data_IF_855295218613
#
_entry.id   IF_855295218613
#
_cell.length_a   1.000
_cell.length_b   1.000
_cell.length_c   1.000
_cell.angle_alpha   90.00
_cell.angle_beta   90.00
_cell.angle_gamma   90.00
#
_symmetry.space_group_name_H-M   'P 1'
#
loop_
_entity.id
_entity.type
_entity.pdbx_description
1 polymer ?
#
# COMPACT_ATOMS: atom_id res chain seq x y z
N UNK A 1 -13.37 13.16 26.07
CA UNK A 1 -13.69 12.20 25.66
C UNK A 1 -12.59 11.96 24.43
N UNK A 2 -12.19 10.94 24.52
CA UNK A 2 -10.92 10.12 23.26
C UNK A 2 -11.83 9.68 22.26
N UNK A 3 -11.88 9.67 20.90
CA UNK A 3 -12.57 9.67 19.81
C UNK A 3 -12.23 8.12 20.03
N UNK A 4 -13.18 7.54 19.35
CA UNK A 4 -13.41 5.89 19.28
C UNK A 4 -13.29 5.32 18.51
N UNK A 5 -12.59 4.26 18.20
CA UNK A 5 -12.08 3.84 16.96
C UNK A 5 -12.05 2.34 16.62
N UNK A 6 -13.04 1.84 15.85
CA UNK A 6 -12.79 0.56 15.49
C UNK A 6 -11.73 -0.16 14.55
N UNK A 7 -11.61 -0.93 15.08
CA UNK A 7 -10.39 -1.60 13.78
C UNK A 7 -10.67 -3.39 13.79
N UNK A 8 -10.80 -3.61 12.20
CA UNK A 8 -11.38 -4.96 11.90
C UNK A 8 -10.29 -5.44 11.41
N UNK A 9 -9.82 -6.78 12.01
CA UNK A 9 -8.75 -7.66 11.87
C UNK A 9 -7.79 -7.36 13.19
N UNK A 10 -7.39 -8.47 13.57
CA UNK A 10 -6.35 -8.58 14.79
C UNK A 10 -4.74 -9.32 13.86
N UNK A 11 -4.30 -9.22 12.68
CA UNK A 11 -3.54 -9.55 12.51
C UNK A 11 -2.40 -8.50 12.60
N UNK A 12 -1.55 -8.60 11.82
CA UNK A 12 0.29 -7.98 12.12
C UNK A 12 -0.50 -6.95 12.06
N UNK A 13 -1.03 -6.12 10.93
CA UNK A 13 -0.97 -4.55 10.49
C UNK A 13 -2.33 -3.93 11.91
N UNK A 14 -3.02 -5.02 12.15
CA UNK A 14 -4.65 -4.46 13.03
C UNK A 14 -3.70 -4.28 14.52
N UNK A 15 -2.79 -5.52 15.24
CA UNK A 15 -2.09 -5.27 16.08
C UNK A 15 -1.10 -3.88 16.20
N UNK A 16 -0.67 -3.76 15.09
CA UNK A 16 0.36 -2.39 15.38
C UNK A 16 -0.45 -1.15 15.30
N UNK A 17 -1.39 -1.24 14.64
CA UNK A 17 -2.44 -0.21 14.60
C UNK A 17 -3.13 0.01 15.93
N UNK A 18 -3.40 -1.15 16.57
CA UNK A 18 -3.59 -0.67 17.98
C UNK A 18 -2.87 -0.45 19.03
N UNK A 19 -1.27 -0.94 18.64
CA UNK A 19 -0.43 -0.54 19.86
C UNK A 19 0.02 1.04 19.43
N UNK A 20 -0.19 1.55 18.55
CA UNK A 20 0.18 3.18 17.65
C UNK A 20 -0.97 4.18 17.96
N UNK A 21 -2.28 2.94 18.07
CA UNK A 21 -3.28 4.76 18.87
C UNK A 21 -3.60 4.59 20.42
N UNK A 22 -3.97 3.48 20.71
CA UNK A 22 -3.78 3.37 22.08
C UNK A 22 -3.95 4.13 23.20
N UNK A 23 -3.01 4.74 23.45
CA UNK A 23 -2.68 6.46 24.13
C UNK A 23 -3.57 7.64 23.46
N UNK A 24 -4.11 7.68 22.48
CA UNK A 24 -4.41 8.61 21.88
C UNK A 24 -6.04 8.44 21.57
N UNK A 25 -6.77 6.91 21.71
CA UNK A 25 -7.82 6.73 20.76
C UNK A 25 -8.60 5.79 21.95
N UNK A 26 -9.63 5.74 22.11
CA UNK A 26 -10.65 4.81 22.62
C UNK A 26 -10.86 3.61 21.69
N UNK A 27 -9.99 2.18 21.31
CA UNK A 27 -10.39 1.36 20.59
C UNK A 27 -10.91 0.51 21.04
N UNK A 28 -11.22 -0.25 19.86
CA UNK A 28 -11.99 -1.61 20.06
C UNK A 28 -11.67 -2.25 18.71
N UNK A 29 -11.69 -3.81 18.91
CA UNK A 29 -10.44 -4.49 17.60
C UNK A 29 -11.84 -6.12 17.61
N UNK A 30 -11.81 -5.90 16.31
CA UNK A 30 -12.89 -7.50 16.45
C UNK A 30 -12.03 -8.18 15.11
N UNK A 31 -12.20 -9.44 15.56
CA UNK A 31 -11.23 -10.55 14.31
C UNK A 31 -12.52 -11.87 14.06
N UNK A 32 -11.82 -12.18 13.14
CA UNK A 32 -12.88 -13.51 13.14
C UNK A 32 -12.52 -14.84 14.15
N UNK A 33 -10.99 -14.71 14.98
CA UNK A 33 -10.77 -15.73 15.78
C UNK A 33 -11.19 -14.82 17.26
N UNK A 34 -11.84 -13.92 17.54
CA UNK A 34 -12.93 -13.94 18.75
C UNK A 34 -13.90 -13.55 18.47
N UNK A 35 -14.50 -14.37 17.59
CA UNK A 35 -16.17 -14.60 16.84
C UNK A 35 -16.62 -13.53 16.15
N UNK A 36 -15.93 -12.33 15.62
CA UNK A 36 -16.54 -11.29 14.85
C UNK A 36 -16.30 -11.51 13.45
N UNK A 37 -17.51 -12.03 12.10
CA UNK A 37 -17.57 -11.90 11.13
C UNK A 37 -17.45 -10.97 10.51
N UNK A 38 -16.59 -10.21 9.60
CA UNK A 38 -16.82 -8.90 8.60
C UNK A 38 -17.63 -9.49 7.48
N UNK A 39 -18.05 -10.42 7.24
CA UNK A 39 -18.63 -11.35 5.89
C UNK A 39 -20.36 -10.68 6.60
N UNK A 40 -20.69 -10.70 7.71
CA UNK A 40 -21.94 -10.70 8.60
C UNK A 40 -22.42 -9.31 8.40
N UNK A 41 -22.74 -8.54 8.01
CA UNK A 41 -23.60 -7.30 7.74
C UNK A 41 -24.00 -7.29 9.17
N UNK A 42 -24.52 -7.57 9.35
CA UNK A 42 -25.56 -7.21 11.11
C UNK A 42 -24.54 -7.44 12.38
N UNK A 43 -23.15 -8.16 12.01
CA UNK A 43 -21.89 -7.87 12.99
C UNK A 43 -21.50 -6.93 12.85
N UNK A 44 -21.25 -6.83 11.79
CA UNK A 44 -20.33 -5.38 11.63
C UNK A 44 -21.27 -3.69 11.96
N UNK A 45 -22.08 -3.78 11.42
CA UNK A 45 -23.10 -2.94 12.59
C UNK A 45 -23.38 -2.78 13.83
N UNK A 46 -23.58 -3.92 14.61
CA UNK A 46 -23.16 -3.97 15.69
C UNK A 46 -21.87 -3.83 16.46
N UNK A 47 -20.46 -4.06 15.56
CA UNK A 47 -19.25 -3.87 15.67
C UNK A 47 -19.09 -2.46 15.76
N UNK A 48 -19.73 -1.56 14.54
CA UNK A 48 -19.71 -0.28 14.38
C UNK A 48 -20.54 0.48 14.90
N UNK A 49 -21.71 0.29 15.66
CA UNK A 49 -22.51 1.30 16.62
C UNK A 49 -21.55 2.18 17.55
N UNK A 50 -21.76 3.57 17.35
CA UNK A 50 -21.25 4.40 18.13
C UNK A 50 -19.43 4.55 18.18
N UNK A 51 -18.87 3.50 17.06
CA UNK A 51 -17.44 4.52 16.43
C UNK A 51 -17.71 5.77 15.75
N UNK A 52 -16.66 6.36 16.33
CA UNK A 52 -16.54 8.14 15.12
C UNK A 52 -15.68 7.32 13.86
N UNK A 53 -14.81 6.66 13.90
CA UNK A 53 -14.03 5.55 12.77
C UNK A 53 -14.03 4.65 12.80
N UNK A 54 -13.48 3.70 11.44
CA UNK A 54 -13.40 2.16 11.29
C UNK A 54 -12.12 2.50 10.45
N UNK A 55 -11.14 1.57 11.15
CA UNK A 55 -10.06 1.17 10.05
C UNK A 55 -10.13 -0.76 9.83
N UNK A 56 -10.35 -0.73 8.39
CA UNK A 56 -10.35 -2.14 8.41
C UNK A 56 -8.49 -2.23 7.38
N UNK A 57 -8.02 -3.55 8.26
CA UNK A 57 -6.93 -4.29 8.15
C UNK A 57 -6.89 -5.38 8.20
N UNK A 58 -8.08 -6.17 7.98
CA UNK A 58 -8.67 -7.35 7.39
C UNK A 58 -8.27 -7.47 5.89
N UNK A 59 -8.52 -8.48 5.24
CA UNK A 59 -8.61 -9.16 3.88
C UNK A 59 -9.25 -8.26 3.16
N UNK A 60 -9.23 -7.29 1.87
CA UNK A 60 -9.66 -6.63 1.11
C UNK A 60 -11.23 -6.90 1.10
N UNK A 61 -11.68 -8.26 0.65
CA UNK A 61 -12.47 -8.83 0.58
C UNK A 61 -14.00 -8.45 1.63
N UNK A 62 -13.19 -8.23 2.55
CA UNK A 62 -14.45 -7.28 3.96
C UNK A 62 -15.01 -6.43 3.74
N UNK A 63 -13.81 -5.19 3.12
CA UNK A 63 -14.05 -3.93 2.90
C UNK A 63 -14.94 -3.28 2.52
N UNK A 64 -15.74 -3.81 1.49
CA UNK A 64 -17.21 -3.02 0.98
C UNK A 64 -18.02 -3.66 2.03
N UNK A 65 -18.31 -4.17 2.50
CA UNK A 65 -19.51 -4.97 3.61
C UNK A 65 -19.00 -3.63 4.63
N UNK A 66 -17.68 -3.33 5.66
CA UNK A 66 -17.43 -2.61 5.98
C UNK A 66 -17.51 -1.03 5.80
N UNK A 67 -17.32 -0.39 4.61
CA UNK A 67 -17.59 0.33 4.11
C UNK A 67 -19.05 0.53 3.83
N UNK A 68 -19.61 -0.02 3.18
CA UNK A 68 -20.98 -0.09 3.07
C UNK A 68 -22.23 0.53 4.73
N UNK A 69 -21.86 -0.45 5.67
CA UNK A 69 -22.27 -0.24 6.89
C UNK A 69 -22.01 0.90 7.47
N UNK A 70 -20.41 2.08 7.59
CA UNK A 70 -19.75 2.74 7.57
C UNK A 70 -20.35 4.33 6.78
N UNK A 71 -20.71 3.93 5.56
CA UNK A 71 -21.76 4.75 4.80
C UNK A 71 -23.00 5.23 5.43
N UNK A 72 -23.61 4.00 5.59
CA UNK A 72 -24.93 4.08 5.72
C UNK A 72 -24.65 4.98 7.25
N UNK A 73 -24.23 4.65 8.41
CA UNK A 73 -23.98 4.88 10.01
C UNK A 73 -23.57 6.39 9.74
N UNK A 74 -22.67 6.87 8.84
CA UNK A 74 -22.00 8.15 8.92
C UNK A 74 -20.95 8.49 9.83
N UNK A 75 -19.94 7.17 9.34
CA UNK A 75 -19.20 6.79 10.67
C UNK A 75 -17.85 6.94 9.27
N UNK A 76 -16.30 7.34 9.80
CA UNK A 76 -15.42 7.42 9.17
C UNK A 76 -14.86 6.39 8.58
N UNK A 77 -14.54 6.30 7.58
CA UNK A 77 -13.50 4.93 6.97
C UNK A 77 -12.51 4.75 6.32
N UNK A 78 -11.71 4.19 6.85
CA UNK A 78 -10.09 3.92 6.22
C UNK A 78 -9.74 2.41 6.26
N UNK A 79 -9.07 2.25 5.27
CA UNK A 79 -8.35 0.79 4.68
C UNK A 79 -6.66 1.01 4.24
N UNK A 80 -6.32 -0.09 3.68
CA UNK A 80 -5.37 -0.29 3.28
C UNK A 80 -5.16 -1.05 1.98
N UNK A 81 -6.55 -0.99 1.08
CA UNK A 81 -6.19 -1.66 0.33
C UNK A 81 -5.83 -1.26 -1.17
N UNK A 82 -5.03 -2.42 -2.08
CA UNK A 82 -4.40 -2.13 -3.17
C UNK A 82 -5.43 -2.39 -4.32
N UNK A 83 -6.26 -3.16 -3.89
CA UNK A 83 -7.50 -3.82 -4.88
C UNK A 83 -8.30 -2.57 -5.81
N UNK A 84 -8.19 -2.47 -6.98
CA UNK A 84 -8.85 -1.23 -7.99
C UNK A 84 -10.42 -1.68 -7.43
N UNK A 85 -10.85 -2.76 -8.01
CA UNK A 85 -12.53 -2.93 -8.00
C UNK A 85 -12.94 -2.81 -6.23
N UNK A 86 -12.32 -3.20 -5.37
CA UNK A 86 -13.32 -2.39 -3.63
C UNK A 86 -12.87 -1.04 -3.48
N UNK A 87 -11.52 -0.40 -4.06
CA UNK A 87 -11.34 1.55 -4.10
C UNK A 87 -12.82 1.79 -4.65
N UNK A 88 -12.92 1.68 -6.05
CA UNK A 88 -13.62 1.49 -7.38
C UNK A 88 -15.32 1.63 -6.51
N UNK A 89 -15.61 0.67 -5.95
CA UNK A 89 -16.54 0.32 -4.89
C UNK A 89 -16.69 1.29 -3.92
N UNK A 90 -15.92 1.95 -3.27
CA UNK A 90 -15.64 2.62 -1.82
C UNK A 90 -16.42 4.05 -2.54
N UNK A 91 -15.42 4.56 -3.38
CA UNK A 91 -15.78 5.78 -4.41
C UNK A 91 -17.09 6.16 -4.54
N UNK A 92 -17.94 4.93 -4.72
CA UNK A 92 -19.17 4.71 -5.32
C UNK A 92 -19.99 5.31 -4.33
N UNK A 93 -19.91 4.77 -3.27
CA UNK A 93 -20.69 5.00 -1.94
C UNK A 93 -21.23 6.42 -1.62
N UNK A 94 -22.20 6.61 -1.38
CA UNK A 94 -23.06 7.86 -0.72
C UNK A 94 -22.70 8.13 0.74
N UNK A 95 -21.72 8.82 1.41
CA UNK A 95 -21.76 8.95 2.58
C UNK A 95 -21.68 10.78 3.39
N UNK A 96 -21.66 10.94 4.59
CA UNK A 96 -22.00 12.22 5.06
C UNK A 96 -20.72 12.24 5.77
N UNK A 97 -19.56 11.19 6.13
CA UNK A 97 -18.49 11.14 6.41
C UNK A 97 -17.66 10.71 5.62
N UNK A 98 -16.44 11.05 6.02
CA UNK A 98 -15.82 10.50 5.14
C UNK A 98 -14.92 8.93 4.68
N UNK A 99 -15.25 8.41 3.43
CA UNK A 99 -14.70 6.64 3.04
C UNK A 99 -13.46 7.17 2.83
N UNK A 100 -12.21 6.92 2.73
CA UNK A 100 -11.11 6.74 2.79
C UNK A 100 -9.86 5.35 2.49
N UNK A 101 -10.15 4.69 1.42
CA UNK A 101 -9.55 3.58 1.22
C UNK A 101 -7.75 4.13 0.84
N UNK A 102 -7.25 2.83 1.08
CA UNK A 102 -5.95 3.04 -0.02
C UNK A 102 -4.96 4.03 1.22
N UNK A 103 -5.14 4.07 1.96
CA UNK A 103 -4.18 4.39 3.55
C UNK A 103 -3.03 3.95 3.54
N UNK A 104 -2.47 3.08 3.33
CA UNK A 104 -1.05 1.64 3.72
C UNK A 104 0.23 3.06 3.52
N UNK A 105 1.41 2.23 3.09
CA UNK A 105 2.79 2.42 2.88
C UNK A 105 2.30 2.50 1.35
N UNK A 106 1.90 2.17 0.50
CA UNK A 106 2.07 2.06 -1.32
C UNK A 106 1.09 1.04 -1.38
N UNK A 107 -0.26 1.40 -1.57
CA UNK A 107 -0.66 2.97 -1.49
C UNK A 107 -1.19 4.08 -0.25
N UNK A 108 -1.08 4.67 -0.33
CA UNK A 108 -0.87 5.63 1.04
C UNK A 108 0.28 6.77 1.12
N UNK A 109 1.16 6.47 2.19
CA UNK A 109 2.18 7.42 2.30
C UNK A 109 3.04 7.97 1.43
N UNK A 110 3.52 7.10 0.20
CA UNK A 110 4.10 7.36 -0.88
C UNK A 110 3.79 8.24 -1.76
N UNK A 111 2.28 8.19 -1.87
CA UNK A 111 1.37 9.26 -2.85
C UNK A 111 1.13 10.37 -1.98
N UNK A 112 0.67 10.30 -1.21
CA UNK A 112 0.95 11.79 0.02
C UNK A 112 2.08 12.67 0.24
N UNK A 113 3.15 11.95 0.53
CA UNK A 113 4.85 12.14 0.32
C UNK A 113 4.64 13.16 -1.36
N UNK A 114 4.90 12.15 -2.10
CA UNK A 114 4.91 12.96 -3.42
C UNK A 114 3.77 13.77 -3.73
N UNK A 115 2.74 14.19 -3.52
CA UNK A 115 1.73 14.93 -3.89
C UNK A 115 2.62 16.32 -2.36
N UNK A 116 3.03 16.13 -1.29
CA UNK A 116 3.82 17.21 -1.43
C UNK A 116 4.77 17.77 -1.31
N UNK A 117 5.78 16.72 -1.76
CA UNK A 117 6.74 17.14 -2.78
C UNK A 117 6.64 18.16 -3.99
N UNK A 118 5.34 17.47 -4.29
CA UNK A 118 5.37 18.39 -5.94
C UNK A 118 4.55 19.98 -5.46
N UNK A 119 4.04 19.90 -4.31
CA UNK A 119 3.05 21.37 -3.88
C UNK A 119 4.40 22.31 -4.14
N UNK A 120 5.31 21.88 -3.72
CA UNK A 120 7.00 22.94 -3.62
C UNK A 120 7.65 23.35 -5.47
N UNK A 121 6.79 22.95 -6.00
CA UNK A 121 7.61 23.33 -7.74
C UNK A 121 6.29 24.22 -8.77
N UNK A 122 7.03 25.30 -9.26
CA UNK A 122 5.38 25.86 -9.86
C UNK A 122 5.37 24.93 -11.14
N UNK A 123 5.60 23.94 -11.39
CA UNK A 123 5.67 22.58 -12.67
C UNK A 123 5.98 21.82 -12.72
N UNK A 124 5.44 20.22 -12.18
CA UNK A 124 6.66 19.32 -12.40
C UNK A 124 6.13 18.66 -13.71
N UNK A 125 7.59 18.25 -14.00
CA UNK A 125 8.22 17.11 -15.34
C UNK A 125 7.69 15.92 -14.90
N UNK A 126 8.43 15.35 -13.69
CA UNK A 126 8.68 13.94 -13.42
C UNK A 126 8.39 13.88 -12.32
N UNK A 127 7.47 12.93 -11.48
CA UNK A 127 7.59 12.18 -10.16
C UNK A 127 8.21 10.44 -10.41
N UNK A 128 8.85 10.12 -9.89
CA UNK A 128 9.06 8.70 -9.58
C UNK A 128 8.71 8.45 -8.15
N UNK A 129 7.87 7.52 -8.11
CA UNK A 129 7.65 6.64 -6.19
C UNK A 129 8.05 5.01 -6.42
N UNK A 130 9.45 4.86 -5.85
CA UNK A 130 9.56 3.88 -5.62
C UNK A 130 9.66 3.08 -4.06
N UNK A 131 8.75 1.94 -3.71
CA UNK A 131 8.76 1.02 -2.35
C UNK A 131 9.82 -0.01 -2.82
N UNK A 132 10.59 -0.93 -1.81
CA UNK A 132 10.80 -1.85 -1.16
C UNK A 132 10.60 -2.18 -0.32
N UNK A 133 9.49 -3.72 0.25
CA UNK A 133 9.62 -4.03 0.95
C UNK A 133 10.65 -5.28 1.02
N UNK A 134 11.39 -5.48 2.03
CA UNK A 134 12.40 -6.46 1.55
C UNK A 134 13.10 -6.92 2.62
N UNK A 135 13.28 -7.91 2.54
CA UNK A 135 14.12 -8.55 3.91
C UNK A 135 15.03 -8.50 3.81
N UNK A 136 16.15 -7.91 5.36
CA UNK A 136 17.33 -7.89 5.39
C UNK A 136 18.40 -8.32 4.82
N UNK A 137 18.13 -9.86 5.22
CA UNK A 137 18.85 -10.18 4.76
C UNK A 137 18.15 -11.91 3.93
N UNK A 138 18.47 -12.73 2.90
CA UNK A 138 18.14 -13.66 2.40
C UNK A 138 19.30 -14.52 2.02
N UNK A 139 18.73 -15.87 2.10
CA UNK A 139 19.71 -17.16 1.48
C UNK A 139 19.25 -17.41 0.40
N UNK A 140 18.01 -17.36 -0.25
CA UNK A 140 17.53 -18.03 -1.37
C UNK A 140 18.00 -17.22 -2.23
N UNK A 141 17.69 -17.92 -3.75
CA UNK A 141 18.09 -17.43 -5.18
C UNK A 141 16.89 -16.40 -5.44
N UNK A 142 15.77 -16.48 -4.98
CA UNK A 142 14.53 -15.50 -5.39
C UNK A 142 15.41 -14.10 -4.46
N UNK A 143 16.59 -14.32 -3.75
CA UNK A 143 16.63 -12.86 -3.09
C UNK A 143 15.13 -12.04 -1.78
N UNK A 144 14.18 -12.82 -1.98
CA UNK A 144 13.24 -12.34 -1.23
C UNK A 144 12.53 -13.41 -0.12
N UNK A 145 12.11 -13.19 0.93
CA UNK A 145 11.05 -13.42 2.08
C UNK A 145 9.81 -12.77 2.53
N UNK A 146 8.67 -13.63 2.37
CA UNK A 146 7.38 -12.90 2.81
C UNK A 146 7.42 -12.16 4.30
N UNK A 147 7.38 -10.69 3.82
CA UNK A 147 6.95 -9.83 4.78
C UNK A 147 5.41 -9.68 5.40
N UNK A 148 4.55 -9.14 4.02
CA UNK A 148 3.55 -9.31 4.08
C UNK A 148 2.45 -10.24 3.48
N UNK A 149 1.16 -9.55 2.88
CA UNK A 149 0.23 -10.51 2.27
C UNK A 149 0.65 -11.43 0.51
N UNK A 150 0.69 -12.71 0.70
CA UNK A 150 1.05 -13.44 -0.12
C UNK A 150 0.13 -13.05 -1.59
N UNK A 151 -1.25 -12.64 -1.61
CA UNK A 151 -2.48 -12.40 -2.24
C UNK A 151 -1.88 -11.43 -2.97
N UNK A 152 -1.55 -10.27 -2.04
CA UNK A 152 -1.02 -8.76 -2.44
C UNK A 152 0.18 -8.98 -3.24
N UNK A 153 0.96 -9.26 -3.11
CA UNK A 153 2.20 -9.56 -3.51
C UNK A 153 1.92 -10.12 -5.02
N UNK A 154 0.92 -11.00 -5.67
CA UNK A 154 1.00 -12.04 -6.39
C UNK A 154 -0.08 -11.03 -7.17
N UNK A 155 -1.22 -10.22 -6.82
CA UNK A 155 -2.07 -9.39 -7.38
C UNK A 155 -1.19 -7.94 -7.98
N UNK A 156 -0.01 -7.43 -7.31
CA UNK A 156 1.08 -6.74 -7.35
C UNK A 156 1.58 -7.12 -9.31
N UNK A 157 1.96 -8.46 -8.91
CA UNK A 157 2.77 -8.62 -9.97
C UNK A 157 1.81 -9.00 -11.09
N UNK A 158 0.74 -9.22 -11.09
CA UNK A 158 -0.66 -9.66 -12.30
C UNK A 158 -1.08 -8.45 -12.81
N UNK A 159 -1.40 -7.61 -12.22
CA UNK A 159 -2.01 -6.83 -12.60
C UNK A 159 -1.30 -5.28 -13.28
N UNK A 160 -1.90 -4.86 -14.04
CA UNK A 160 -1.31 -3.97 -15.00
C UNK A 160 -1.42 -2.66 -13.94
N UNK A 161 0.00 -2.25 -14.09
CA UNK A 161 0.58 -0.57 -13.06
C UNK A 161 -0.39 0.78 -13.78
N UNK A 162 -0.53 1.50 -13.04
CA UNK A 162 -0.90 2.93 -13.78
C UNK A 162 -0.12 3.93 -13.86
N UNK A 163 0.38 4.79 -14.65
CA UNK A 163 1.14 5.52 -14.79
C UNK A 163 0.44 7.15 -15.72
N UNK A 164 1.45 8.00 -15.80
CA UNK A 164 1.54 8.92 -16.61
C UNK A 164 2.73 9.32 -17.25
N UNK A 165 2.27 9.53 -18.67
CA UNK A 165 3.55 9.44 -19.83
C UNK A 165 2.78 10.32 -20.63
N UNK A 166 3.71 11.44 -21.09
CA UNK A 166 3.56 12.81 -21.65
C UNK A 166 2.24 13.32 -21.57
N UNK A 167 2.13 13.68 -19.99
CA UNK A 167 0.80 14.06 -19.45
C UNK A 167 -0.90 12.91 -20.02
N UNK A 168 -0.40 12.03 -20.24
CA UNK A 168 -1.57 10.79 -20.10
C UNK A 168 -1.99 9.91 -18.99
N UNK A 169 -2.81 9.52 -18.50
CA UNK A 169 -3.21 8.33 -17.72
C UNK A 169 -3.00 7.44 -19.22
N UNK A 170 -1.62 6.39 -18.35
CA UNK A 170 -1.87 4.85 -19.28
C UNK A 170 -1.73 3.48 -18.63
N UNK A 171 -2.03 2.60 -18.71
CA UNK A 171 -1.53 1.27 -18.09
C UNK A 171 -0.26 0.84 -18.79
N UNK A 172 0.93 0.27 -17.73
CA UNK A 172 2.16 -0.52 -18.05
C UNK A 172 2.08 -2.04 -17.61
N UNK A 173 2.70 -2.93 -17.96
CA UNK A 173 3.02 -4.34 -17.68
C UNK A 173 3.22 -4.28 -17.26
N UNK A 174 2.76 -5.09 -15.32
CA UNK A 174 3.96 -5.41 -14.49
C UNK A 174 4.92 -6.41 -14.80
N UNK A 175 6.23 -6.26 -14.48
CA UNK A 175 7.32 -6.86 -14.46
C UNK A 175 7.62 -6.49 -15.48
N UNK A 176 7.49 -5.39 -15.93
CA UNK A 176 8.33 -4.72 -16.93
C UNK A 176 8.89 -3.50 -16.40
N UNK A 177 9.49 -2.57 -17.45
CA UNK A 177 10.00 -1.28 -16.95
C UNK A 177 11.60 -1.63 -15.91
N UNK A 178 12.10 -2.51 -16.38
CA UNK A 178 13.00 -2.87 -15.42
C UNK A 178 14.14 -1.53 -15.01
N UNK A 179 14.59 -1.19 -14.03
CA UNK A 179 15.70 -0.32 -14.25
C UNK A 179 16.49 -0.36 -12.39
N UNK A 180 17.76 -0.15 -12.82
CA UNK A 180 18.54 -0.81 -11.61
C UNK A 180 19.11 0.51 -11.24
N UNK A 181 18.85 0.60 -9.70
CA UNK A 181 19.34 1.79 -8.46
C UNK A 181 20.18 1.07 -8.09
N UNK A 182 20.86 2.29 -7.06
CA UNK A 182 21.95 2.45 -6.18
C UNK A 182 21.54 3.22 -5.08
N UNK A 183 21.44 3.12 -4.17
CA UNK A 183 20.84 3.33 -2.55
C UNK A 183 21.77 3.20 -1.60
N UNK A 184 23.00 4.18 -0.86
CA UNK A 184 23.63 4.02 -0.13
C UNK A 184 24.96 3.02 -0.62
N UNK A 185 25.18 2.71 -1.69
CA UNK A 185 26.34 1.43 -2.10
C UNK A 185 25.76 0.50 -2.60
N UNK A 186 24.48 0.06 -2.43
CA UNK A 186 23.91 -1.40 -2.46
C UNK A 186 23.16 -0.97 -3.76
N UNK A 187 23.36 -1.95 -4.27
CA UNK A 187 22.69 -2.43 -6.05
C UNK A 187 21.02 -2.99 -5.62
N UNK A 188 20.11 -2.09 -6.53
CA UNK A 188 18.99 -2.77 -6.71
C UNK A 188 18.01 -2.63 -7.74
N UNK A 189 16.99 -3.72 -8.21
CA UNK A 189 16.20 -3.60 -9.40
C UNK A 189 14.62 -3.07 -8.75
N UNK A 190 14.54 -2.26 -9.57
CA UNK A 190 12.79 -1.82 -9.97
C UNK A 190 12.45 -1.64 -11.08
N UNK A 191 10.89 -2.53 -10.63
CA UNK A 191 10.19 -2.46 -12.39
C UNK A 191 8.26 -2.06 -12.06
N UNK A 192 7.86 -2.55 -13.02
CA UNK A 192 6.34 -2.13 -12.61
C UNK A 192 5.50 -2.74 -11.91
N UNK A 193 4.50 -2.03 -11.00
CA UNK A 193 4.31 -3.36 -10.25
C UNK A 193 2.76 -2.54 -9.85
N UNK A 194 1.52 -3.39 -9.71
CA UNK A 194 -0.11 -2.22 -9.57
C UNK A 194 -0.50 -1.68 -8.49
N UNK A 195 -0.93 -0.85 -8.63
CA UNK A 195 -1.68 -0.47 -6.85
C UNK A 195 -0.66 0.72 -6.42
N UNK A 196 0.49 0.76 -6.46
CA UNK A 196 1.38 1.72 -5.72
C UNK A 196 0.90 3.13 -6.13
N UNK A 197 0.22 3.70 -7.60
CA UNK A 197 0.12 4.91 -7.71
C UNK A 197 -1.52 5.69 -7.38
N UNK A 198 -2.32 4.70 -6.73
CA UNK A 198 -3.48 5.26 -6.05
C UNK A 198 -4.46 5.72 -6.48
N UNK A 199 -4.71 7.14 -6.28
CA UNK A 199 -5.26 7.86 -7.44
C UNK A 199 -4.61 9.15 -7.90
N UNK A 200 -3.59 8.97 -8.02
CA UNK A 200 -2.41 10.04 -8.53
C UNK A 200 -2.31 10.22 -10.20
N UNK A 201 -2.44 8.73 -10.94
CA UNK A 201 -2.76 9.43 -12.19
C UNK A 201 -4.17 10.05 -12.60
N UNK A 202 -4.94 9.83 -12.11
CA UNK A 202 -6.60 10.48 -12.10
C UNK A 202 -6.88 11.96 -11.99
N UNK A 203 -5.64 12.02 -10.57
CA UNK A 203 -5.48 13.70 -9.82
C UNK A 203 -4.48 13.99 -10.91
N UNK A 204 -3.28 14.19 -10.88
CA UNK A 204 -2.63 14.68 -12.01
C UNK A 204 -2.43 14.63 -13.39
N UNK A 205 -3.70 13.72 -14.12
CA UNK A 205 -3.74 13.99 -15.68
C UNK A 205 -3.70 15.26 -15.90
N UNK A 206 -2.62 15.36 -16.96
CA UNK A 206 -2.53 17.02 -18.06
C UNK A 206 -1.29 17.99 -16.93
N UNK A 207 -1.46 17.70 -15.95
CA UNK A 207 -0.41 18.71 -14.40
C UNK A 207 0.68 18.25 -14.87
N UNK A 208 1.24 17.09 -14.77
CA UNK A 208 2.26 16.38 -14.79
C UNK A 208 2.96 15.59 -16.07
N UNK A 209 4.37 15.80 -16.30
CA UNK A 209 4.34 15.09 -17.94
C UNK A 209 4.64 13.72 -17.94
N UNK A 210 4.89 13.01 -16.39
CA UNK A 210 5.59 12.15 -15.91
C UNK A 210 5.36 11.33 -14.54
N UNK A 211 4.63 10.63 -14.27
CA UNK A 211 4.80 9.82 -12.88
C UNK A 211 4.08 8.05 -13.18
N UNK A 212 5.51 7.66 -12.34
CA UNK A 212 5.09 6.29 -12.06
C UNK A 212 5.84 5.62 -11.02
N UNK A 213 5.19 4.32 -10.41
CA UNK A 213 5.27 3.99 -9.23
C UNK A 213 5.79 2.41 -9.97
N UNK A 214 7.15 2.29 -9.03
CA UNK A 214 7.80 0.91 -9.44
C UNK A 214 8.07 0.03 -7.59
N UNK A 215 7.90 -0.59 -7.83
CA UNK A 215 8.21 -1.76 -6.50
C UNK A 215 9.86 -2.10 -6.57
N UNK A 216 11.00 -1.94 -5.26
CA UNK A 216 12.29 -2.17 -5.33
C UNK A 216 12.14 -3.57 -4.90
N UNK A 217 13.61 -4.43 -5.65
CA UNK A 217 13.57 -5.70 -4.91
C UNK A 217 15.39 -5.79 -5.40
N UNK A 218 15.91 -6.95 -4.57
CA UNK A 218 17.78 -7.35 -4.81
C UNK A 218 17.37 -7.80 -6.28
N UNK A 219 18.53 -7.52 -7.11
CA UNK A 219 18.79 -7.71 -8.12
C UNK A 219 18.33 -9.36 -8.54
N UNK A 220 17.92 -9.95 -9.51
CA UNK A 220 17.58 -11.27 -9.92
C UNK A 220 15.92 -12.13 -9.61
N UNK A 221 15.58 -11.02 -8.54
CA UNK A 221 14.12 -11.21 -8.20
C UNK A 221 13.52 -11.26 -9.37
N UNK A 222 13.05 -10.22 -10.13
CA UNK A 222 13.01 -9.66 -11.07
C UNK A 222 12.75 -11.09 -12.61
N UNK A 223 13.66 -11.64 -12.67
CA UNK A 223 13.65 -12.39 -13.55
C UNK A 223 13.14 -14.06 -12.83
N UNK A 224 13.23 -14.40 -11.95
CA UNK A 224 12.64 -15.30 -11.06
C UNK A 224 11.51 -15.24 -11.27
N UNK A 225 10.66 -13.64 -10.82
CA UNK A 225 9.29 -13.63 -11.40
C UNK A 225 8.50 -13.75 -12.89
N UNK A 226 9.38 -13.81 -13.52
CA UNK A 226 9.38 -13.61 -15.55
C UNK A 226 8.74 -14.86 -15.32
N UNK A 227 10.16 -15.64 -14.86
CA UNK A 227 9.57 -17.47 -15.06
C UNK A 227 8.94 -17.76 -14.53
N UNK A 228 8.33 -17.52 -13.07
CA UNK A 228 7.13 -17.80 -12.64
C UNK A 228 6.00 -17.50 -13.43
N UNK A 229 5.73 -16.62 -13.41
CA UNK A 229 3.92 -15.76 -14.43
C UNK A 229 4.33 -15.97 -15.31
N UNK A 230 5.56 -15.59 -16.54
CA UNK A 230 5.18 -15.84 -17.96
C UNK A 230 5.07 -17.02 -18.43
N UNK A 231 6.54 -17.53 -18.33
CA UNK A 231 7.48 -19.21 -18.74
C UNK A 231 6.70 -20.19 -18.16
N UNK A 232 5.86 -19.71 -17.10
CA UNK A 232 5.32 -21.28 -16.56
C UNK A 232 4.17 -20.99 -16.76
N UNK A 233 3.47 -19.54 -16.86
CA UNK A 233 2.35 -19.21 -17.10
C UNK A 233 1.40 -19.05 -15.71
N UNK A 234 1.81 -18.78 -14.58
CA UNK A 234 1.33 -19.50 -13.54
C UNK A 234 0.63 -18.29 -12.98
N UNK A 235 0.31 -16.94 -13.78
CA UNK A 235 -0.46 -15.98 -14.03
C UNK A 235 -1.82 -16.47 -14.00
N UNK A 236 -2.40 -17.54 -14.56
CA UNK A 236 -3.27 -18.36 -14.97
C UNK A 236 -3.94 -18.83 -13.57
N UNK A 237 -2.80 -19.18 -12.45
CA UNK A 237 -3.26 -20.24 -11.84
C UNK A 237 -2.62 -19.33 -10.16
N UNK A 238 -3.48 -18.38 -9.91
CA UNK A 238 -3.15 -17.82 -8.86
C UNK A 238 -3.32 -18.36 -7.28
N UNK A 239 -3.95 -19.24 -7.26
CA UNK A 239 -4.04 -20.36 -6.13
C UNK A 239 -3.30 -21.14 -6.17
N UNK A 240 -2.64 -21.38 -6.57
CA UNK A 240 -1.58 -22.85 -6.96
C UNK A 240 0.00 -21.59 -6.63
N UNK A 241 -0.21 -21.15 -7.10
CA UNK A 241 0.87 -20.08 -7.02
C UNK A 241 1.28 -19.32 -5.22
N UNK A 242 0.02 -18.87 -4.90
CA UNK A 242 -0.32 -18.78 -3.26
C UNK A 242 -0.38 -19.47 -2.43
N UNK A 243 -0.49 -20.95 -2.38
CA UNK A 243 -0.17 -21.95 -1.67
C UNK A 243 1.26 -22.28 -1.56
N UNK A 244 1.50 -21.91 -3.15
CA UNK A 244 2.95 -22.29 -3.28
C UNK A 244 4.39 -21.48 -2.27
N UNK A 245 3.39 -20.11 -2.08
CA UNK A 245 4.45 -18.95 -2.04
C UNK A 245 4.08 -19.00 -0.68
N UNK A 246 3.33 -19.52 -0.09
CA UNK A 246 2.80 -19.61 1.67
C UNK A 246 3.27 -20.77 2.38
N UNK A 247 3.80 -21.73 1.35
CA UNK A 247 4.28 -23.21 1.97
C UNK A 247 5.61 -23.08 1.88
N UNK A 248 6.40 -22.21 0.85
CA UNK A 248 7.74 -22.51 0.17
C UNK A 248 8.79 -21.61 0.63
N UNK A 249 8.22 -20.52 0.57
CA UNK A 249 9.10 -18.70 0.84
C UNK A 249 9.45 -18.77 2.16
N UNK A 250 10.21 -18.53 2.22
CA UNK A 250 10.11 -18.05 3.75
C UNK A 250 9.38 -16.67 4.29
N UNK A 251 9.40 -16.57 5.53
CA UNK A 251 8.56 -15.36 6.33
C UNK A 251 9.27 -15.03 6.98
N UNK A 252 9.75 -13.25 7.31
CA UNK A 252 10.17 -12.87 8.15
C UNK A 252 10.21 -11.74 8.86
N UNK A 253 10.32 -11.11 9.67
CA UNK A 253 9.81 -9.79 10.59
C UNK A 253 11.23 -8.65 10.82
N UNK A 254 12.27 -9.42 10.19
CA UNK A 254 13.75 -8.52 10.05
C UNK A 254 13.78 -8.25 8.57
N UNK A 255 12.99 -7.31 8.50
CA UNK A 255 12.74 -6.59 6.99
C UNK A 255 13.38 -5.13 7.20
N UNK A 256 13.67 -4.74 5.99
CA UNK A 256 13.61 -3.35 5.70
C UNK A 256 12.23 -2.78 4.76
N UNK A 257 12.23 -1.30 4.95
CA UNK A 257 11.27 -0.71 3.44
C UNK A 257 12.25 0.25 3.13
N UNK A 258 12.57 0.58 2.25
CA UNK A 258 12.82 1.70 1.01
C UNK A 258 11.85 2.67 0.69
N UNK A 259 12.05 3.54 0.98
CA UNK A 259 11.21 4.30 0.60
C UNK A 259 11.72 5.74 -0.33
N UNK A 260 11.79 5.94 -1.22
CA UNK A 260 12.11 6.74 -2.40
C UNK A 260 11.09 7.61 -3.15
N UNK A 261 11.28 8.87 -2.88
CA UNK A 261 9.99 9.72 -4.34
C UNK A 261 11.31 10.57 -4.57
N UNK A 262 10.94 11.12 -5.62
CA UNK A 262 11.71 12.15 -6.89
C UNK A 262 10.83 13.13 -7.70
N UNK A 263 11.06 14.08 -7.25
CA UNK A 263 10.32 15.20 -8.22
C UNK A 263 11.48 16.17 -9.06
N UNK A 264 11.05 16.30 -10.15
CA UNK A 264 11.70 17.13 -11.37
C UNK A 264 10.72 17.97 -11.78
N UNK A 265 11.20 19.46 -11.65
CA UNK A 265 10.19 20.46 -12.17
C UNK A 265 10.81 21.79 -12.26
N UNK A 266 10.03 22.57 -12.25
CA UNK A 266 11.00 24.13 -12.14
C UNK A 266 10.48 24.73 -10.44
N UNK A 267 11.22 25.81 -10.57
CA UNK A 267 11.26 26.25 -9.89
C UNK A 267 11.79 27.58 -9.17
N UNK A 268 11.10 28.74 -9.38
CA UNK A 268 11.65 30.30 -10.27
C UNK A 268 11.95 29.80 -11.72
N UNK A 269 11.30 29.05 -12.36
CA UNK A 269 11.80 29.07 -13.73
C UNK A 269 13.26 28.34 -13.78
N UNK A 270 13.74 27.62 -12.74
CA UNK A 270 15.08 26.65 -12.69
C UNK A 270 14.59 25.16 -11.79
N UNK A 271 15.24 24.26 -13.53
CA UNK A 271 14.80 23.16 -13.29
C UNK A 271 15.53 22.63 -12.17
N UNK A 272 15.15 21.97 -11.20
CA UNK A 272 15.03 21.07 -10.34
C UNK A 272 14.88 19.83 -9.92
N UNK A 273 15.42 19.39 -8.74
CA UNK A 273 15.19 17.62 -8.96
C UNK A 273 15.22 18.01 -7.09
N UNK A 274 14.48 17.72 -6.34
CA UNK A 274 14.16 17.00 -5.15
C UNK A 274 13.83 15.37 -4.68
N UNK A 275 14.62 14.91 -3.70
CA UNK A 275 14.80 13.79 -3.58
C UNK A 275 14.36 13.35 -2.25
N UNK A 276 13.76 12.67 -1.78
CA UNK A 276 13.56 12.19 -0.58
C UNK A 276 13.64 10.35 -0.07
N UNK A 277 14.09 10.44 0.45
CA UNK A 277 14.80 8.70 0.44
C UNK A 277 15.16 8.41 1.99
N UNK A 278 14.51 7.63 2.35
CA UNK A 278 14.21 6.60 3.45
C UNK A 278 14.89 5.15 3.61
N UNK A 279 15.36 4.34 4.37
CA UNK A 279 15.56 3.34 4.53
C UNK A 279 15.35 2.81 6.33
N UNK A 280 13.87 2.13 6.00
CA UNK A 280 13.65 1.81 7.81
C UNK A 280 13.19 1.04 8.13
N UNK A 281 14.02 0.60 9.07
CA UNK A 281 14.07 -0.55 10.15
C UNK A 281 13.24 -1.22 10.71
N UNK A 282 12.72 -2.57 11.30
CA UNK A 282 12.10 -2.78 12.07
C UNK A 282 12.54 -2.34 13.15
N UNK A 283 12.22 -2.91 14.23
CA UNK A 283 12.47 -2.88 15.94
C UNK A 283 12.17 -3.98 16.52
N UNK A 284 12.70 -4.35 18.15
CA UNK A 284 12.17 -5.11 18.91
C UNK A 284 10.78 -5.16 18.93
N UNK A 285 10.18 -4.17 18.19
CA UNK A 285 8.52 -4.45 18.63
C UNK A 285 7.43 -4.31 17.25
N UNK A 286 7.90 -3.75 15.90
CA UNK A 286 7.68 -3.62 14.65
C UNK A 286 8.53 -4.47 13.85
N UNK A 287 7.82 -5.11 13.09
CA UNK A 287 8.78 -5.07 11.57
C UNK A 287 8.69 -3.59 10.74
N UNK A 288 9.38 -3.66 9.65
CA UNK A 288 9.67 -2.59 9.11
C UNK A 288 8.16 -2.45 7.83
N UNK A 289 7.81 -3.00 7.87
CA UNK A 289 6.35 -3.14 6.97
C UNK A 289 4.94 -2.65 8.30
N UNK A 290 4.58 -3.46 8.92
CA UNK A 290 4.48 -3.18 10.43
C UNK A 290 4.22 -1.52 10.07
N UNK A 291 5.48 -0.69 10.44
CA UNK A 291 5.77 0.37 11.76
C UNK A 291 5.08 1.00 10.38
N UNK A 292 5.70 0.84 8.84
CA UNK A 292 5.24 2.20 7.66
C UNK A 292 3.61 1.88 7.64
N UNK A 293 3.58 1.20 7.27
CA UNK A 293 1.86 1.00 6.80
C UNK A 293 0.74 1.31 7.67
N UNK A 294 1.30 0.89 9.03
CA UNK A 294 0.45 1.32 10.62
C UNK A 294 0.35 2.85 10.40
N UNK A 295 1.35 3.22 10.48
CA UNK A 295 1.75 4.91 10.56
C UNK A 295 1.14 5.29 9.22
N UNK A 296 0.94 5.23 7.99
CA UNK A 296 0.44 5.50 7.01
C UNK A 296 -0.78 6.15 7.40
N UNK A 297 -2.08 5.03 7.81
CA UNK A 297 -3.44 4.95 8.05
C UNK A 297 -3.40 5.94 9.61
N UNK A 298 -2.26 5.62 10.16
CA UNK A 298 -2.57 6.57 11.74
C UNK A 298 -2.23 7.96 10.87
N UNK A 299 -1.65 8.37 10.51
CA UNK A 299 -1.49 9.84 9.72
C UNK A 299 -2.70 10.37 8.87
N UNK A 300 -3.19 9.72 8.40
CA UNK A 300 -4.51 9.89 7.65
C UNK A 300 -5.58 10.22 8.70
N UNK A 301 -5.60 9.22 9.71
CA UNK A 301 -6.51 9.09 11.02
C UNK A 301 -6.41 10.68 11.48
N UNK A 302 -5.02 10.86 12.07
CA UNK A 302 -5.04 12.21 12.72
C UNK A 302 -5.06 13.41 11.81
N UNK A 303 -5.70 13.23 10.60
CA UNK A 303 -5.97 14.71 10.14
C UNK A 303 -7.39 14.48 9.80
N UNK A 304 -8.03 13.71 10.26
CA UNK A 304 -9.69 13.46 10.24
C UNK A 304 -10.02 14.38 11.51
#
# INVERSE_FOLDING_TARGET
>A
MKAKIAIVGSGNIGWALKQLLKDDYDIRQGDIEDGFDANDISQVNDFLKGADAVISAGPFAVNKNIASVSAEEGIGYFDLTEDVETTEFIRSLKSENILMPQCGLAPGAINICAAGMMEQFDSVNEVLMRVGALPRFTTNEMSYYLSWSTNGLINEYCNEADAIYEGKSIKLMPLEGAEKIVIEGESFEAFNTSGGCATMCETYENEVQNLSYKTIRYPGHLNHMKFLFNDLHLKKNKDVLEKLFDKEVPRTKNDVIIFFVKVIGLIDGVLQEKTYLRKIYGDEKFSAIQLTTASGVCSVLKMY
#
